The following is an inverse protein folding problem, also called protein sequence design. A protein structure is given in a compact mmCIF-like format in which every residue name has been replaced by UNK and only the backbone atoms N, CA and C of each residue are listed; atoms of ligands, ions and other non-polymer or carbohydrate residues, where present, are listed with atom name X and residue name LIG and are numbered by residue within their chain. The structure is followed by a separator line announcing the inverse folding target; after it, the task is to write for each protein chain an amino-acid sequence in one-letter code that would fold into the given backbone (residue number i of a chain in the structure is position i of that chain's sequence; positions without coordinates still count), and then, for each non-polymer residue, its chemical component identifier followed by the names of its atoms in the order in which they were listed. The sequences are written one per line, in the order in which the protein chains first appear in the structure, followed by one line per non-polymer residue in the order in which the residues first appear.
data_IF_018569880231
#
_entry.id   IF_018569880231
#
_cell.length_a   1.000
_cell.length_b   1.000
_cell.length_c   1.000
_cell.angle_alpha   90.00
_cell.angle_beta   90.00
_cell.angle_gamma   90.00
#
_symmetry.space_group_name_H-M   'P 1'
#
loop_
_entity.id
_entity.type
_entity.pdbx_description
1 polymer ?
#
# COMPACT_ATOMS: atom_id res chain seq x y z
N UNK A 1 -11.50 -7.09 13.21
CA UNK A 1 -12.62 -6.17 12.91
C UNK A 1 -12.23 -4.79 13.25
N UNK A 2 -12.47 -3.54 12.28
CA UNK A 2 -11.90 -2.24 12.17
C UNK A 2 -12.32 -1.72 13.59
N UNK A 3 -11.04 -1.38 14.37
CA UNK A 3 -11.51 -0.50 15.80
C UNK A 3 -11.59 0.49 15.13
N UNK A 4 -12.45 1.55 16.13
CA UNK A 4 -12.90 2.79 16.10
C UNK A 4 -11.18 3.80 16.04
N UNK A 5 -10.33 3.33 16.05
CA UNK A 5 -8.46 4.29 15.74
C UNK A 5 -8.93 3.90 14.76
N UNK A 6 -8.82 2.82 13.83
CA UNK A 6 -8.69 2.64 12.53
C UNK A 6 -9.68 3.38 11.47
N UNK A 7 -10.97 3.20 12.05
CA UNK A 7 -11.99 4.01 11.28
C UNK A 7 -11.58 5.15 11.51
N UNK A 8 -11.78 5.95 12.70
CA UNK A 8 -11.05 7.41 12.37
C UNK A 8 -9.89 7.77 11.70
N UNK A 9 -8.94 7.11 11.08
CA UNK A 9 -7.96 7.00 10.59
C UNK A 9 -8.02 7.43 9.23
N UNK A 10 -8.58 6.00 8.90
CA UNK A 10 -9.31 6.19 7.50
C UNK A 10 -9.93 7.38 6.86
N UNK A 11 -11.40 7.76 7.75
CA UNK A 11 -11.85 8.92 7.59
C UNK A 11 -11.22 10.04 7.11
N UNK A 12 -10.30 10.80 8.23
CA UNK A 12 -9.13 11.61 8.07
C UNK A 12 -8.66 10.97 6.73
N UNK A 13 -8.02 9.96 6.22
CA UNK A 13 -7.53 10.04 5.14
C UNK A 13 -8.24 10.24 4.20
N UNK A 14 -9.37 9.54 3.76
CA UNK A 14 -10.52 10.13 2.77
C UNK A 14 -10.85 11.66 2.76
N UNK A 15 -10.83 12.34 4.44
CA UNK A 15 -11.20 13.63 4.18
C UNK A 15 -9.89 14.66 3.60
N UNK A 16 -8.73 13.91 4.03
CA UNK A 16 -7.68 14.86 3.55
C UNK A 16 -7.56 14.51 1.98
N UNK A 17 -7.93 13.12 1.11
CA UNK A 17 -8.19 12.95 -0.44
C UNK A 17 -8.33 14.05 -0.99
N UNK A 18 -9.85 13.93 -0.29
CA UNK A 18 -10.94 14.72 -1.04
C UNK A 18 -10.20 16.27 -0.97
N UNK A 19 -9.96 16.99 -0.21
CA UNK A 19 -9.54 18.33 0.14
C UNK A 19 -8.27 18.63 -0.83
N UNK A 20 -7.53 17.60 -1.49
CA UNK A 20 -6.64 17.70 -2.00
C UNK A 20 -7.12 17.75 -4.08
N UNK A 21 -8.06 16.91 -3.64
CA UNK A 21 -9.25 17.11 -5.43
C UNK A 21 -9.73 18.53 -5.43
N UNK A 22 -10.38 18.51 -4.02
CA UNK A 22 -11.19 19.91 -3.96
C UNK A 22 -10.07 21.65 -3.99
N UNK A 23 -8.69 21.62 -3.38
CA UNK A 23 -7.85 22.42 -3.84
C UNK A 23 -7.20 22.17 -5.30
N UNK A 24 -7.14 21.42 -5.84
CA UNK A 24 -6.53 21.06 -7.07
C UNK A 24 -7.28 21.65 -8.24
N UNK A 25 -8.63 20.97 -8.51
CA UNK A 25 -9.57 20.98 -9.62
C UNK A 25 -11.13 21.32 -9.49
N UNK A 26 -11.17 21.74 -7.96
CA UNK A 26 -12.20 22.16 -7.45
C UNK A 26 -13.01 21.17 -7.12
N UNK A 27 -14.82 21.51 -6.81
CA UNK A 27 -15.49 20.18 -6.25
C UNK A 27 -15.53 19.37 -7.55
N UNK A 28 -15.47 19.19 -8.58
CA UNK A 28 -15.31 17.82 -9.47
C UNK A 28 -14.03 17.35 -9.25
N UNK A 29 -12.78 17.87 -8.52
CA UNK A 29 -11.73 17.36 -8.23
C UNK A 29 -11.56 15.83 -6.89
N UNK A 30 -12.77 16.74 -6.06
CA UNK A 30 -12.71 15.91 -4.85
C UNK A 30 -13.98 15.28 -4.86
N UNK A 31 -14.65 15.17 -5.84
CA UNK A 31 -15.97 14.29 -6.57
C UNK A 31 -15.44 13.04 -6.85
N UNK A 32 -14.08 12.93 -7.98
CA UNK A 32 -13.70 12.24 -8.72
C UNK A 32 -12.43 11.44 -7.41
N UNK A 33 -11.50 12.26 -6.45
CA UNK A 33 -10.83 11.21 -5.55
C UNK A 33 -11.97 10.88 -4.75
N UNK A 34 -12.68 10.84 -4.70
CA UNK A 34 -13.88 9.89 -3.50
C UNK A 34 -14.50 8.84 -4.28
N UNK A 35 -14.57 9.34 -5.30
CA UNK A 35 -15.47 7.95 -6.48
C UNK A 35 -14.07 7.10 -6.59
N UNK A 36 -13.02 7.70 -6.80
CA UNK A 36 -11.95 6.24 -7.52
C UNK A 36 -11.38 6.02 -5.82
N UNK A 37 -11.50 6.72 -4.84
CA UNK A 37 -11.36 6.49 -3.76
C UNK A 37 -12.04 5.09 -2.98
N UNK A 38 -13.31 5.27 -3.12
CA UNK A 38 -14.43 4.16 -2.80
C UNK A 38 -14.20 3.43 -3.83
N UNK A 39 -14.29 3.17 -5.05
CA UNK A 39 -13.91 2.01 -5.96
C UNK A 39 -12.81 1.23 -5.50
N UNK A 40 -11.75 1.44 -5.50
CA UNK A 40 -10.13 1.08 -4.97
C UNK A 40 -10.18 0.59 -3.69
N UNK A 41 -11.53 0.90 -2.97
CA UNK A 41 -11.22 0.39 -1.40
C UNK A 41 -11.87 -0.71 -1.33
N UNK A 42 -13.40 -0.83 -2.26
CA UNK A 42 -14.11 -1.69 -1.98
C UNK A 42 -13.80 -2.61 -3.10
N UNK A 43 -13.00 -2.75 -4.16
CA UNK A 43 -12.30 -3.86 -4.83
C UNK A 43 -11.24 -4.36 -4.06
N UNK A 44 -10.31 -3.12 -3.04
CA UNK A 44 -9.18 -3.90 -2.36
C UNK A 44 -9.93 -4.56 -1.05
N UNK A 45 -11.16 -4.37 -0.43
CA UNK A 45 -11.79 -5.01 0.09
C UNK A 45 -12.42 -6.22 -0.03
N UNK A 46 -12.84 -6.07 -0.92
CA UNK A 46 -14.07 -7.81 -1.83
C UNK A 46 -13.03 -8.80 -2.22
N UNK A 47 -11.45 -8.31 -2.35
CA UNK A 47 -10.99 -8.76 -3.27
C UNK A 47 -9.84 -9.30 -2.72
N UNK A 48 -9.88 -10.36 -1.15
CA UNK A 48 -9.13 -10.58 -0.52
C UNK A 48 -8.55 -12.01 -1.07
N UNK A 49 -8.52 -12.24 -2.38
CA UNK A 49 -8.34 -12.88 -3.47
C UNK A 49 -7.16 -12.57 -4.62
N UNK A 50 -7.14 -10.70 -4.36
CA UNK A 50 -6.18 -10.38 -6.06
C UNK A 50 -4.47 -9.86 -6.05
N UNK A 51 -4.15 -10.32 -4.55
CA UNK A 51 -3.09 -9.86 -4.38
C UNK A 51 -2.13 -11.30 -4.35
N UNK A 52 -1.77 -12.45 -5.12
CA UNK A 52 -1.53 -13.43 -5.32
C UNK A 52 0.23 -12.80 -5.54
N UNK A 53 1.24 -13.53 -4.65
CA UNK A 53 2.82 -13.13 -4.97
C UNK A 53 3.47 -13.31 -6.30
N UNK A 54 2.56 -14.38 -6.37
CA UNK A 54 2.74 -14.68 -7.80
C UNK A 54 2.06 -13.76 -9.12
N UNK A 55 1.67 -13.14 -9.09
CA UNK A 55 1.09 -11.83 -9.91
C UNK A 55 2.24 -10.77 -9.71
N UNK A 56 3.06 -10.52 -8.73
CA UNK A 56 4.15 -9.65 -8.50
C UNK A 56 5.14 -10.72 -9.29
N UNK A 57 4.90 -11.79 -9.82
CA UNK A 57 6.19 -12.40 -10.44
C UNK A 57 6.69 -13.50 -9.20
N UNK A 58 6.55 -13.23 -8.13
CA UNK A 58 7.22 -14.52 -7.05
C UNK A 58 7.26 -15.60 -7.47
N UNK A 59 8.21 -15.74 -7.30
CA UNK A 59 8.68 -17.66 -7.69
C UNK A 59 8.74 -18.20 -5.94
N UNK A 60 7.83 -19.23 -5.65
CA UNK A 60 7.80 -20.16 -4.57
C UNK A 60 9.44 -20.80 -4.11
N UNK A 61 9.62 -20.14 -2.95
CA UNK A 61 11.08 -20.66 -2.27
C UNK A 61 10.75 -21.94 -1.79
N UNK A 62 11.56 -23.21 -2.51
CA UNK A 62 10.86 -24.09 -1.56
C UNK A 62 12.08 -24.58 -0.35
N UNK A 63 11.82 -25.49 0.44
CA UNK A 63 12.47 -25.42 1.89
C UNK A 63 14.16 -25.90 1.64
N UNK A 64 14.22 -26.89 0.78
CA UNK A 64 15.68 -27.14 0.51
C UNK A 64 16.33 -26.24 -0.26
N UNK A 65 15.42 -24.62 -0.72
CA UNK A 65 17.14 -23.73 -1.09
C UNK A 65 16.98 -22.97 0.38
N UNK A 66 16.26 -22.24 1.20
CA UNK A 66 16.58 -21.20 2.51
C UNK A 66 15.78 -22.15 3.70
N UNK A 67 16.56 -23.06 4.38
CA UNK A 67 16.29 -23.81 5.33
C UNK A 67 15.81 -23.18 6.56
N UNK A 68 16.96 -22.14 7.14
CA UNK A 68 17.27 -21.59 7.73
C UNK A 68 15.98 -20.06 8.02
N UNK A 69 15.65 -19.91 6.75
CA UNK A 69 14.16 -18.80 6.65
C UNK A 69 12.52 -19.72 6.75
N UNK A 70 13.01 -20.62 6.04
CA UNK A 70 11.41 -21.59 6.74
C UNK A 70 11.85 -21.55 8.56
N UNK A 71 12.84 -22.21 9.05
CA UNK A 71 12.88 -22.06 10.30
C UNK A 71 12.30 -21.12 11.00
N UNK A 72 12.75 -20.03 10.63
CA UNK A 72 12.60 -18.65 11.02
C UNK A 72 11.09 -18.33 11.09
N UNK A 73 10.91 -18.42 9.66
CA UNK A 73 9.34 -18.23 9.34
C UNK A 73 8.34 -18.76 10.46
N UNK A 74 8.61 -20.25 10.26
CA UNK A 74 7.78 -21.31 11.49
C UNK A 74 7.76 -20.74 12.94
N UNK A 75 9.20 -20.49 13.16
CA UNK A 75 9.16 -19.98 14.76
C UNK A 75 8.07 -19.06 15.02
N UNK A 76 8.47 -17.51 14.14
CA UNK A 76 7.64 -16.57 13.97
C UNK A 76 6.33 -16.77 14.32
N UNK A 77 6.05 -17.35 13.46
CA UNK A 77 4.65 -17.98 13.05
C UNK A 77 3.51 -18.53 13.90
N UNK A 78 4.75 -19.49 14.88
CA UNK A 78 3.82 -20.29 15.66
C UNK A 78 3.56 -19.38 16.87
N UNK A 79 4.72 -18.48 17.51
CA UNK A 79 4.68 -17.41 18.23
C UNK A 79 3.47 -16.58 18.24
N UNK A 80 3.12 -16.16 16.83
CA UNK A 80 1.86 -15.27 16.62
C UNK A 80 0.78 -15.97 16.69
N UNK A 81 0.68 -17.15 17.30
CA UNK A 81 -0.78 -18.15 16.81
C UNK A 81 -1.15 -18.49 15.46
N UNK A 82 -0.40 -18.54 14.42
CA UNK A 82 -1.06 -18.43 12.86
C UNK A 82 -0.03 -20.11 12.22
N UNK A 83 -0.97 -20.38 11.32
CA UNK A 83 0.00 -21.31 9.88
C UNK A 83 1.12 -20.66 9.62
N UNK A 84 2.08 -21.65 9.11
CA UNK A 84 3.19 -21.08 8.89
C UNK A 84 2.89 -20.55 7.39
N UNK A 85 3.19 -19.08 6.98
CA UNK A 85 2.98 -18.48 5.71
C UNK A 85 3.90 -19.21 4.65
N UNK A 86 3.21 -19.45 3.29
CA UNK A 86 3.79 -19.85 2.30
C UNK A 86 5.39 -18.53 1.77
N UNK A 87 6.32 -19.22 1.85
CA UNK A 87 7.37 -17.97 1.27
C UNK A 87 7.97 -17.74 -0.65
N UNK A 88 7.78 -16.56 -1.11
CA UNK A 88 7.92 -16.74 -2.25
C UNK A 88 9.31 -15.27 -2.24
N UNK A 89 10.53 -16.08 -3.36
CA UNK A 89 11.16 -15.01 -3.84
C UNK A 89 10.57 -14.02 -4.74
N UNK A 90 10.83 -12.51 -4.74
CA UNK A 90 10.41 -11.43 -5.18
C UNK A 90 11.48 -11.26 -6.25
N UNK A 91 11.17 -10.67 -7.56
CA UNK A 91 11.55 -9.84 -8.13
C UNK A 91 11.97 -8.08 -7.94
N UNK A 92 13.38 -8.33 -7.50
CA UNK A 92 13.50 -6.79 -7.32
C UNK A 92 15.15 -6.63 -6.31
N UNK A 93 15.22 -4.92 -7.30
CA UNK A 93 16.51 -5.15 -6.78
C UNK A 93 16.99 -4.24 -5.18
N UNK A 94 15.18 -3.90 -4.61
CA UNK A 94 15.35 -3.38 -3.52
C UNK A 94 15.32 -4.18 -2.33
N UNK A 95 15.86 -3.67 -0.82
CA UNK A 95 15.55 -4.77 0.28
C UNK A 95 14.49 -4.68 0.37
N UNK A 96 13.27 -5.65 0.47
CA UNK A 96 12.30 -5.85 0.98
C UNK A 96 11.87 -6.71 0.95
N UNK A 97 10.48 -6.77 1.75
CA UNK A 97 9.52 -8.00 2.08
C UNK A 97 7.93 -7.47 2.03
N UNK A 98 7.45 -8.52 1.87
CA UNK A 98 5.95 -7.94 1.81
C UNK A 98 5.07 -9.17 2.61
N UNK A 99 3.63 -9.50 3.50
CA UNK A 99 2.95 -10.04 3.61
C UNK A 99 1.48 -10.50 2.57
N UNK A 100 0.94 -11.12 2.38
CA UNK A 100 -0.13 -11.45 1.66
C UNK A 100 -1.08 -12.10 2.61
N UNK A 101 -2.22 -12.00 2.92
CA UNK A 101 -2.92 -13.12 3.50
C UNK A 101 -4.29 -12.76 3.18
N UNK A 102 -5.21 -14.09 2.55
CA UNK A 102 -6.79 -14.41 2.44
C UNK A 102 -7.20 -15.05 3.35
N UNK A 103 -8.35 -15.25 3.53
CA UNK A 103 -9.75 -15.79 4.39
C UNK A 103 -9.10 -17.52 5.04
N UNK A 104 -8.09 -17.84 4.32
CA UNK A 104 -7.57 -19.54 4.60
C UNK A 104 -5.86 -19.70 4.35
N UNK A 105 -5.21 -18.89 4.31
CA UNK A 105 -3.79 -18.38 3.83
C UNK A 105 -3.09 -17.35 3.68
N UNK A 106 -1.78 -17.43 3.70
CA UNK A 106 -1.07 -16.28 4.22
C UNK A 106 0.64 -16.43 3.27
N UNK A 107 0.95 -15.56 2.78
CA UNK A 107 2.46 -15.80 2.17
C UNK A 107 2.99 -14.65 2.48
N UNK A 108 4.32 -15.20 2.38
CA UNK A 108 5.23 -13.40 2.69
C UNK A 108 6.30 -13.53 1.35
N UNK A 109 6.78 -12.61 0.75
CA UNK A 109 7.47 -12.55 -0.34
C UNK A 109 8.66 -11.31 0.03
N UNK A 110 10.06 -12.43 -0.38
CA UNK A 110 11.04 -11.50 0.06
C UNK A 110 11.86 -11.18 -1.34
N UNK A 111 12.69 -10.19 -1.02
CA UNK A 111 13.40 -10.41 -2.01
C UNK A 111 15.06 -10.56 -2.46
N UNK A 112 15.97 -10.75 -3.17
CA UNK A 112 16.98 -11.31 -2.70
C UNK A 112 18.51 -10.48 -2.71
N UNK A 113 18.08 -9.07 -2.63
CA UNK A 113 18.69 -7.95 -2.01
C UNK A 113 18.26 -8.25 -0.40
N UNK A 114 17.23 -8.23 0.41
CA UNK A 114 17.38 -8.12 1.16
C UNK A 114 17.80 -9.82 2.50
N UNK A 115 18.04 -10.99 1.62
CA UNK A 115 18.24 -11.97 2.00
C UNK A 115 19.96 -11.76 2.16
N UNK A 116 20.89 -11.07 1.03
CA UNK A 116 22.00 -10.65 1.08
C UNK A 116 22.96 -9.56 1.61
N UNK A 117 21.64 -8.67 1.95
CA UNK A 117 22.69 -7.08 2.75
C UNK A 117 22.22 -7.30 4.22
N UNK A 118 20.87 -7.56 4.73
CA UNK A 118 20.54 -7.77 6.50
C UNK A 118 21.28 -9.18 6.93
N UNK A 119 21.53 -8.43 7.82
CA UNK A 119 21.78 -9.65 8.68
C UNK A 119 20.75 -10.37 9.50
N UNK A 120 20.73 -11.68 9.76
CA UNK A 120 20.05 -12.92 9.92
C UNK A 120 18.94 -12.17 11.21
N UNK A 121 19.79 -11.13 12.03
CA UNK A 121 18.65 -10.54 13.62
C UNK A 121 17.93 -9.63 12.85
N UNK A 122 18.18 -8.80 11.70
CA UNK A 122 17.18 -7.85 11.39
C UNK A 122 15.95 -8.59 10.20
N UNK A 123 16.57 -9.38 9.25
CA UNK A 123 16.03 -10.20 8.76
C UNK A 123 14.25 -11.05 9.79
N UNK A 124 15.01 -11.26 10.50
CA UNK A 124 13.76 -11.54 11.91
C UNK A 124 12.99 -10.78 12.24
N UNK A 125 13.47 -9.71 12.25
CA UNK A 125 12.93 -8.03 12.89
C UNK A 125 11.68 -8.39 11.35
N UNK A 126 12.39 -7.44 10.51
CA UNK A 126 11.05 -7.55 8.98
C UNK A 126 10.07 -8.40 8.99
N UNK A 127 10.82 -9.87 9.04
CA UNK A 127 9.45 -10.82 8.59
C UNK A 127 8.81 -10.87 10.16
N UNK A 128 8.82 -11.00 11.24
CA UNK A 128 8.20 -10.80 12.62
C UNK A 128 6.93 -9.44 12.44
N UNK A 129 7.66 -8.44 11.66
CA UNK A 129 6.75 -6.84 11.51
C UNK A 129 5.38 -7.59 10.38
N UNK A 130 6.19 -8.39 9.53
CA UNK A 130 5.16 -8.76 8.57
C UNK A 130 4.72 -9.94 8.56
N UNK A 131 4.26 -10.61 9.25
CA UNK A 131 3.60 -11.74 10.23
C UNK A 131 3.12 -11.08 11.20
N UNK A 132 3.16 -9.74 11.89
CA UNK A 132 2.47 -9.29 12.60
C UNK A 132 0.89 -8.58 11.83
N UNK A 133 1.13 -8.13 10.82
CA UNK A 133 0.55 -7.53 9.92
C UNK A 133 -0.84 -8.93 9.64
N UNK A 134 -0.16 -9.91 9.10
CA UNK A 134 -1.16 -11.28 8.99
C UNK A 134 -1.93 -11.09 10.44
N UNK A 135 -1.18 -11.19 11.58
CA UNK A 135 -2.37 -11.30 12.59
C UNK A 135 -3.08 -10.19 12.81
N UNK A 136 -3.14 -8.77 12.72
CA UNK A 136 -3.68 -8.23 13.07
C UNK A 136 -5.07 -8.08 11.76
N UNK A 137 -4.65 -9.08 10.46
CA UNK A 137 -5.12 -8.90 9.84
C UNK A 137 -5.63 -7.19 9.09
N UNK A 138 -4.95 -6.46 8.86
CA UNK A 138 -4.49 -5.02 8.29
C UNK A 138 -4.22 -4.99 7.25
N UNK A 139 -3.82 -5.84 6.18
CA UNK A 139 -2.89 -5.97 5.34
C UNK A 139 -4.35 -5.16 3.95
N UNK A 140 -6.11 -5.76 3.90
CA UNK A 140 -6.60 -5.36 3.04
C UNK A 140 -6.74 -3.65 3.51
N UNK A 141 -6.66 -3.15 4.43
CA UNK A 141 -6.64 -1.89 4.80
C UNK A 141 -5.25 -0.93 4.75
N UNK A 142 -4.32 -1.65 4.98
CA UNK A 142 -3.27 -1.13 4.03
C UNK A 142 -2.95 -0.84 2.94
N UNK A 143 -3.57 -1.95 1.75
CA UNK A 143 -4.41 -1.56 0.53
C UNK A 143 -4.53 -0.83 0.09
N UNK A 144 -6.21 -0.02 1.08
CA UNK A 144 -6.92 0.34 0.99
C UNK A 144 -6.23 2.18 1.23
N UNK A 145 -5.34 2.09 2.13
CA UNK A 145 -4.79 3.50 2.43
C UNK A 145 -3.83 3.81 1.12
N UNK A 146 -3.20 2.73 0.69
CA UNK A 146 -2.27 3.05 -0.21
C UNK A 146 -2.80 3.48 -1.92
N UNK A 147 -3.99 2.76 -2.03
CA UNK A 147 -4.88 3.50 -3.62
C UNK A 147 -5.45 4.93 -2.91
N UNK A 148 -5.61 5.28 -1.82
CA UNK A 148 -6.06 6.40 -1.40
C UNK A 148 -4.92 8.00 -1.76
N UNK A 149 -3.72 6.99 -1.28
CA UNK A 149 -2.44 8.16 -0.96
C UNK A 149 -2.10 8.26 -2.82
N UNK A 150 -2.08 7.07 -3.62
CA UNK A 150 -1.86 6.85 -5.04
C UNK A 150 -2.95 8.16 -5.85
N UNK A 151 -4.19 7.96 -5.05
CA UNK A 151 -5.23 8.80 -6.33
C UNK A 151 -5.16 10.01 -5.63
N UNK A 152 -4.76 10.28 -4.37
CA UNK A 152 -4.71 12.13 -4.00
C UNK A 152 -3.23 12.22 -4.68
N UNK A 153 -1.87 11.60 -4.64
CA UNK A 153 -0.63 11.81 -5.58
C UNK A 153 -1.23 12.01 -7.11
N UNK A 154 -1.47 10.99 -7.71
CA UNK A 154 -1.91 11.43 -9.24
C UNK A 154 -3.07 13.09 -9.28
N UNK A 155 -3.49 13.25 -8.53
CA UNK A 155 -4.23 14.42 -9.08
C UNK A 155 -3.62 15.29 -8.46
N UNK A 156 -2.71 15.60 -7.33
CA UNK A 156 -1.73 16.60 -7.20
C UNK A 156 -0.73 16.63 -8.26
N UNK A 157 -0.07 15.89 -9.08
CA UNK A 157 0.37 15.34 -9.86
C UNK A 157 -0.32 16.11 -11.27
N UNK A 158 -1.50 16.10 -11.55
CA UNK A 158 -2.46 16.13 -12.70
C UNK A 158 -2.44 18.71 -12.67
N UNK A 159 -2.66 18.41 -11.48
CA UNK A 159 -2.88 19.98 -11.00
C UNK A 159 -1.69 20.34 -11.06
N UNK A 160 -0.55 20.10 -10.72
CA UNK A 160 0.93 20.85 -10.95
C UNK A 160 1.15 20.87 -12.06
N UNK A 161 0.89 20.10 -13.23
CA UNK A 161 0.67 20.07 -14.56
C UNK A 161 0.25 21.29 -15.33
N UNK A 162 -1.08 21.12 -14.52
CA UNK A 162 -2.00 22.10 -15.41
C UNK A 162 -1.51 23.44 -14.94
N UNK A 163 -1.00 23.73 -13.75
CA UNK A 163 -0.50 25.03 -13.39
C UNK A 163 0.77 25.42 -14.39
N UNK A 164 1.50 24.12 -14.84
CA UNK A 164 2.69 25.02 -15.78
C UNK A 164 2.07 24.78 -17.00
N UNK A 165 0.99 23.96 -17.65
CA UNK A 165 0.51 24.38 -18.90
C UNK A 165 0.16 25.51 -18.67
N UNK A 166 -1.07 25.95 -17.85
CA UNK A 166 -1.84 27.58 -17.88
C UNK A 166 -0.83 28.74 -18.17
N UNK A 167 0.29 28.59 -17.47
CA UNK A 167 1.53 29.43 -17.55
C UNK A 167 2.13 29.30 -18.67
N UNK A 168 2.78 27.98 -19.58
CA UNK A 168 3.08 28.02 -20.67
C UNK A 168 2.30 28.64 -21.98
N UNK A 169 1.11 28.30 -21.90
CA UNK A 169 -0.26 28.93 -22.35
C UNK A 169 -0.87 30.32 -22.50
N UNK A 170 0.18 31.16 -21.33
CA UNK A 170 0.02 32.56 -21.23
C UNK A 170 -1.05 32.67 -20.08
N UNK A 171 -2.34 32.10 -19.49
CA UNK A 171 -3.15 31.94 -18.92
C UNK A 171 -2.42 32.57 -17.41
N UNK A 172 -2.78 33.51 -16.61
CA UNK A 172 -2.77 34.21 -15.45
C UNK A 172 -3.15 32.95 -14.37
N UNK A 173 -2.42 32.41 -13.49
CA UNK A 173 -2.03 31.54 -12.57
C UNK A 173 -1.41 32.11 -11.31
N UNK A 174 -2.43 32.95 -10.61
CA UNK A 174 -1.66 33.44 -9.08
C UNK A 174 -3.08 33.72 -8.49
N UNK A 175 -2.90 33.54 -7.29
CA UNK A 175 -3.53 33.86 -5.87
C UNK A 175 -3.64 35.22 -5.76
N UNK A 176 -3.15 36.32 -6.26
CA UNK A 176 -4.03 37.38 -6.37
C UNK A 176 -4.98 37.91 -7.41
N UNK A 177 -5.11 37.40 -8.59
CA UNK A 177 -5.74 37.39 -9.76
C UNK A 177 -7.24 36.85 -9.70
N UNK A 178 -7.03 35.89 -9.44
CA UNK A 178 -8.42 34.51 -8.78
C UNK A 178 -9.15 35.66 -8.25
N UNK A 179 -9.23 36.64 -7.09
CA UNK A 179 -9.72 37.33 -6.33
C UNK A 179 -9.90 38.45 -7.43
N UNK A 180 -9.16 39.02 -8.57
CA UNK A 180 -10.00 39.80 -9.42
C UNK A 180 -10.81 39.14 -10.79
N UNK A 181 -11.21 38.30 -10.66
CA UNK A 181 -11.90 37.11 -11.39
C UNK A 181 -13.07 36.88 -11.14
N UNK A 182 -13.34 37.35 -9.47
CA UNK A 182 -14.87 37.60 -8.70
C UNK A 182 -15.41 38.76 -8.62
#
# INVERSE_FOLDING_TARGET
MLTFRTTVCLVALFLLAALVGLTTVGPFGAAVVIAVSLLTSTAAYRGRRWASLRQMGGRPIQWFEAPDLYELVDALARRAGLPTPRLYLLPGRMVNAVAVATAGSSAIGVTAPLLRYMPPDEVAAVIAHEIAHIRHGDLPLQMVAAGLAGAATALAEIGRFGVVFAWLLGFPVGLGELAAAL
#
